data_IF_690930510821
#
_entry.id   IF_690930510821
#
_cell.length_a   1.000
_cell.length_b   1.000
_cell.length_c   1.000
_cell.angle_alpha   90.00
_cell.angle_beta   90.00
_cell.angle_gamma   90.00
#
_symmetry.space_group_name_H-M   'P 1'
#
loop_
_entity.id
_entity.type
_entity.pdbx_description
1 polymer ?
#
# COMPACT_ATOMS: atom_id res chain seq x y z
N UNK A 1 35.96 62.88 -49.30
CA UNK A 1 36.03 63.21 -47.96
C UNK A 1 36.72 61.77 -47.59
N UNK A 2 37.05 61.01 -46.30
CA UNK A 2 37.40 59.96 -45.73
C UNK A 2 36.65 59.98 -44.97
N UNK A 3 35.60 58.82 -44.02
CA UNK A 3 34.89 59.11 -42.97
C UNK A 3 35.92 59.07 -42.02
N UNK A 4 35.30 60.22 -40.93
CA UNK A 4 36.18 60.29 -39.41
C UNK A 4 36.59 59.14 -38.88
N UNK A 5 37.87 58.58 -38.68
CA UNK A 5 37.88 57.74 -38.01
C UNK A 5 37.60 57.40 -36.35
N UNK A 6 37.39 58.50 -36.34
CA UNK A 6 36.08 58.41 -34.40
C UNK A 6 35.09 58.28 -35.04
N UNK A 7 34.55 58.23 -36.34
CA UNK A 7 32.54 57.71 -36.05
C UNK A 7 32.96 56.27 -36.54
N UNK A 8 33.84 55.48 -37.41
CA UNK A 8 33.70 54.12 -37.40
C UNK A 8 34.19 53.46 -35.84
N UNK A 9 34.94 54.07 -34.68
CA UNK A 9 35.00 53.66 -33.79
C UNK A 9 33.84 53.58 -33.07
N UNK A 10 33.10 54.73 -32.77
CA UNK A 10 31.48 54.93 -32.09
C UNK A 10 30.75 54.12 -32.86
N UNK A 11 30.45 53.90 -34.00
CA UNK A 11 30.34 52.55 -34.84
C UNK A 11 30.00 51.20 -34.10
N UNK A 12 31.21 50.96 -34.53
CA UNK A 12 32.29 49.51 -33.75
C UNK A 12 31.69 49.37 -32.11
N UNK A 13 31.66 49.98 -31.14
CA UNK A 13 31.54 50.06 -29.69
C UNK A 13 29.77 50.05 -29.64
N UNK A 14 29.14 51.10 -30.84
CA UNK A 14 27.72 50.19 -30.45
C UNK A 14 27.26 48.93 -31.02
N UNK A 15 27.90 48.53 -31.92
CA UNK A 15 27.71 47.24 -32.26
C UNK A 15 27.86 46.06 -31.45
N UNK A 16 29.06 46.31 -30.34
CA UNK A 16 29.35 45.66 -29.36
C UNK A 16 28.70 45.63 -28.08
N UNK A 17 27.72 46.42 -28.04
CA UNK A 17 27.41 46.72 -27.42
C UNK A 17 26.03 45.99 -26.97
N UNK A 18 25.47 46.23 -28.70
CA UNK A 18 23.98 45.54 -28.82
C UNK A 18 24.31 43.78 -29.34
N UNK A 19 25.35 43.54 -29.26
CA UNK A 19 25.97 42.46 -28.92
C UNK A 19 26.25 41.47 -27.63
N UNK A 20 26.90 42.30 -27.10
CA UNK A 20 26.50 42.05 -25.20
C UNK A 20 24.97 42.18 -25.05
N UNK A 21 24.28 42.72 -25.01
CA UNK A 21 22.68 43.15 -24.70
C UNK A 21 21.81 41.72 -25.64
N UNK A 22 22.49 41.34 -26.78
CA UNK A 22 21.62 40.27 -26.58
C UNK A 22 22.15 39.25 -26.16
N UNK A 23 23.47 38.68 -25.88
CA UNK A 23 23.59 37.80 -25.17
C UNK A 23 23.65 37.82 -23.92
N UNK A 24 23.41 38.61 -23.21
CA UNK A 24 22.70 38.54 -21.81
C UNK A 24 21.09 38.27 -21.79
N UNK A 25 20.46 38.71 -22.74
CA UNK A 25 18.96 38.43 -23.21
C UNK A 25 18.74 36.74 -23.10
N UNK A 26 19.94 36.67 -23.64
CA UNK A 26 19.28 34.85 -24.50
C UNK A 26 19.76 33.97 -23.23
N UNK A 27 20.74 34.55 -22.52
CA UNK A 27 21.33 33.74 -21.32
C UNK A 27 20.59 33.79 -20.14
N UNK A 28 19.39 34.96 -19.74
CA UNK A 28 18.59 35.66 -19.06
C UNK A 28 17.63 34.22 -19.23
N UNK A 29 17.47 33.92 -20.59
CA UNK A 29 15.63 33.35 -21.47
C UNK A 29 16.04 31.99 -20.99
N UNK A 30 17.27 31.32 -21.54
CA UNK A 30 17.76 29.89 -21.12
C UNK A 30 17.86 29.81 -19.28
N UNK A 31 17.91 30.55 -18.92
CA UNK A 31 18.10 30.61 -17.60
C UNK A 31 16.76 30.23 -16.63
N UNK A 32 15.75 31.26 -17.30
CA UNK A 32 14.39 31.16 -17.30
C UNK A 32 14.18 29.56 -17.83
N UNK A 33 14.03 29.28 -18.72
CA UNK A 33 13.30 28.22 -19.38
C UNK A 33 13.98 26.57 -18.25
N UNK A 34 15.71 26.95 -17.70
CA UNK A 34 15.93 25.77 -17.07
C UNK A 34 15.00 25.83 -15.83
N UNK A 35 14.77 26.99 -14.86
CA UNK A 35 14.23 26.99 -13.57
C UNK A 35 12.76 26.65 -14.52
N UNK A 36 11.86 26.62 -14.98
CA UNK A 36 10.76 26.76 -15.13
C UNK A 36 10.48 25.30 -15.53
N UNK A 37 11.92 24.51 -16.35
CA UNK A 37 11.45 23.18 -16.38
C UNK A 37 12.26 22.19 -14.92
N UNK A 38 12.72 22.72 -14.05
CA UNK A 38 13.25 22.20 -12.86
C UNK A 38 12.03 22.20 -11.94
N UNK A 39 10.85 23.25 -12.14
CA UNK A 39 9.79 23.95 -11.40
C UNK A 39 8.86 22.39 -11.69
N UNK A 40 8.51 21.90 -12.99
CA UNK A 40 7.90 21.20 -13.82
C UNK A 40 8.34 19.43 -13.66
N UNK A 41 8.99 19.28 -12.99
CA UNK A 41 9.30 17.88 -12.75
C UNK A 41 8.29 17.20 -11.80
N UNK A 42 7.89 16.49 -11.81
CA UNK A 42 6.33 15.93 -11.24
C UNK A 42 7.63 15.25 -10.46
N UNK A 43 7.46 15.74 -8.95
CA UNK A 43 7.64 15.19 -7.89
C UNK A 43 7.11 13.80 -7.62
N UNK A 44 7.40 12.77 -8.81
CA UNK A 44 6.68 11.64 -8.03
C UNK A 44 6.84 11.11 -6.73
N UNK A 45 5.33 11.15 -5.97
CA UNK A 45 5.45 10.99 -4.62
C UNK A 45 5.47 9.54 -4.74
N UNK A 46 7.02 8.97 -4.80
CA UNK A 46 7.35 7.50 -3.58
C UNK A 46 6.23 7.75 -2.83
N UNK A 47 5.72 6.82 -2.29
CA UNK A 47 4.98 5.86 -0.97
C UNK A 47 5.65 5.13 -0.33
N UNK A 48 7.27 5.74 0.30
CA UNK A 48 8.14 4.87 0.86
C UNK A 48 7.20 4.89 2.64
N UNK A 49 6.50 5.55 2.52
CA UNK A 49 5.35 5.55 4.13
C UNK A 49 4.48 4.48 3.94
N UNK A 50 4.28 4.10 2.22
CA UNK A 50 3.31 3.25 1.79
C UNK A 50 1.72 3.50 2.32
N UNK A 51 1.02 4.92 2.23
CA UNK A 51 0.11 5.71 2.39
C UNK A 51 -0.27 5.47 0.97
N UNK A 52 -1.24 4.28 0.60
CA UNK A 52 -0.99 4.16 -1.33
C UNK A 52 -2.97 3.74 -1.54
N UNK A 53 -3.60 5.00 -0.86
CA UNK A 53 -5.59 5.30 -0.98
C UNK A 53 -5.68 5.16 -2.80
N UNK A 54 -4.46 5.82 -3.55
CA UNK A 54 -5.50 5.88 -4.79
C UNK A 54 -5.04 5.05 -5.28
N UNK A 55 -4.25 3.90 -4.79
CA UNK A 55 -3.93 2.38 -5.06
C UNK A 55 -5.61 1.25 -5.06
N UNK A 56 -6.31 1.78 -4.44
CA UNK A 56 -7.34 1.17 -3.53
C UNK A 56 -8.16 0.17 -4.58
N UNK A 57 -8.40 0.97 -5.81
CA UNK A 57 -9.06 0.31 -6.84
C UNK A 57 -8.45 -0.81 -8.15
N UNK A 58 -7.48 -0.36 -8.00
CA UNK A 58 -6.54 -0.93 -8.80
C UNK A 58 -5.70 -2.28 -8.37
N UNK A 59 -5.11 -2.12 -7.05
CA UNK A 59 -4.33 -2.74 -6.19
C UNK A 59 -2.53 -1.86 -6.93
N UNK A 60 -2.29 -0.66 -7.74
CA UNK A 60 -1.45 -1.27 -8.76
C UNK A 60 -0.38 0.21 -8.08
N UNK A 61 0.07 0.25 -7.64
CA UNK A 61 1.46 0.82 -7.34
C UNK A 61 2.29 1.75 -8.51
N UNK A 62 1.42 2.06 -9.57
CA UNK A 62 1.92 3.55 -10.09
C UNK A 62 3.47 4.09 -10.26
N UNK A 63 4.25 2.78 -10.81
CA UNK A 63 5.86 2.73 -10.59
C UNK A 63 5.95 3.18 -12.05
N UNK A 64 5.32 3.62 -13.05
CA UNK A 64 6.12 3.47 -14.47
C UNK A 64 6.06 2.19 -15.14
N UNK A 65 6.53 1.12 -14.39
CA UNK A 65 6.90 -0.14 -14.98
C UNK A 65 4.94 -1.15 -15.20
N UNK A 66 5.27 -2.20 -15.34
CA UNK A 66 4.03 -2.94 -15.76
C UNK A 66 4.46 -4.26 -14.57
N UNK A 67 3.00 -4.96 -14.10
CA UNK A 67 3.62 -6.18 -13.19
C UNK A 67 4.48 -7.33 -13.62
N UNK A 68 5.16 -8.26 -13.06
CA UNK A 68 6.05 -9.00 -13.22
C UNK A 68 4.77 -9.85 -13.56
N UNK A 69 4.90 -10.53 -15.31
CA UNK A 69 4.42 -11.86 -15.92
C UNK A 69 4.79 -13.15 -15.23
N UNK A 70 6.30 -13.28 -14.59
CA UNK A 70 6.71 -14.17 -14.07
C UNK A 70 5.65 -15.23 -12.56
N UNK A 71 6.35 -15.75 -12.20
CA UNK A 71 5.34 -16.53 -10.86
C UNK A 71 6.19 -16.06 -10.01
N UNK A 72 4.46 -14.97 -8.76
CA UNK A 72 5.39 -14.50 -7.95
C UNK A 72 6.06 -15.10 -6.77
N UNK A 73 7.16 -14.81 -6.02
CA UNK A 73 8.12 -15.79 -5.15
C UNK A 73 7.27 -15.04 -3.68
N UNK A 74 6.10 -15.29 -3.33
CA UNK A 74 5.23 -14.63 -2.51
C UNK A 74 4.08 -15.64 -2.33
N UNK A 75 3.56 -15.82 -0.99
CA UNK A 75 2.63 -16.58 -0.72
C UNK A 75 1.27 -16.51 0.13
N UNK A 76 -0.05 -15.76 0.46
CA UNK A 76 -0.69 -15.10 1.22
C UNK A 76 -0.97 -16.93 1.85
N UNK A 77 -1.00 -16.98 3.02
CA UNK A 77 -0.93 -17.76 3.95
C UNK A 77 -2.20 -17.53 5.31
N UNK A 78 -3.24 -18.48 5.67
CA UNK A 78 -4.38 -18.35 6.30
C UNK A 78 -4.18 -18.70 7.60
N UNK A 79 -5.19 -18.33 8.47
CA UNK A 79 -4.60 -19.13 9.77
C UNK A 79 -5.81 -20.20 9.70
N UNK A 80 -7.22 -20.28 9.04
CA UNK A 80 -8.42 -20.92 8.86
C UNK A 80 -9.08 -21.53 7.10
N UNK A 81 -9.51 -22.16 6.92
CA UNK A 81 -10.36 -22.24 5.25
C UNK A 81 -11.86 -21.92 5.48
N UNK A 82 -12.26 -21.18 6.73
CA UNK A 82 -13.27 -21.10 6.79
C UNK A 82 -13.45 -19.52 7.78
N UNK A 83 -14.93 -19.32 7.27
CA UNK A 83 -15.05 -17.61 8.13
C UNK A 83 -16.52 -17.70 8.70
N UNK A 84 -16.88 -17.05 9.84
CA UNK A 84 -18.15 -16.54 9.89
C UNK A 84 -18.27 -15.42 10.71
N UNK A 85 -19.62 -14.97 10.70
CA UNK A 85 -20.02 -13.13 11.16
C UNK A 85 -18.69 -12.99 12.04
N UNK A 86 -17.94 -11.62 11.77
CA UNK A 86 -17.10 -10.96 12.63
C UNK A 86 -15.73 -11.83 13.33
N UNK A 87 -16.06 -12.99 12.49
CA UNK A 87 -14.60 -13.98 13.02
C UNK A 87 -13.36 -13.48 12.41
N UNK A 88 -11.95 -13.59 13.29
CA UNK A 88 -10.83 -13.18 12.94
C UNK A 88 -10.18 -14.26 12.44
N UNK A 89 -9.47 -13.76 10.83
CA UNK A 89 -8.75 -14.18 10.20
C UNK A 89 -7.27 -13.85 10.23
N UNK A 90 -6.29 -14.74 10.96
CA UNK A 90 -4.81 -14.27 10.59
C UNK A 90 -4.42 -14.54 9.06
N UNK A 91 -3.94 -13.16 8.55
CA UNK A 91 -3.47 -13.32 6.95
C UNK A 91 -1.90 -13.27 7.17
N UNK A 92 -0.97 -13.82 6.58
CA UNK A 92 0.29 -13.77 6.49
C UNK A 92 0.73 -13.49 5.12
N UNK A 93 1.51 -12.89 4.63
CA UNK A 93 1.99 -12.52 3.57
C UNK A 93 3.90 -12.85 3.81
N UNK A 94 3.96 -14.28 3.13
CA UNK A 94 5.62 -14.63 3.11
C UNK A 94 5.93 -15.08 2.02
N UNK A 95 7.24 -14.18 1.86
CA UNK A 95 8.02 -14.47 0.84
C UNK A 95 8.78 -15.87 0.66
N UNK A 96 9.35 -16.28 -0.44
CA UNK A 96 10.41 -17.49 -0.07
C UNK A 96 11.37 -17.21 0.19
N UNK A 97 12.41 -18.34 0.43
CA UNK A 97 13.76 -18.09 1.31
C UNK A 97 14.91 -17.53 0.99
N UNK A 98 14.51 -16.92 -0.68
CA UNK A 98 15.96 -16.17 -1.46
C UNK A 98 15.14 -15.03 -1.85
N UNK A 99 13.89 -14.35 -1.55
CA UNK A 99 13.83 -12.85 -1.26
C UNK A 99 13.16 -12.43 -0.29
N UNK A 100 13.04 -11.10 -0.56
CA UNK A 100 12.37 -10.12 0.20
C UNK A 100 11.28 -9.13 -0.64
N UNK A 101 10.69 -8.44 0.15
CA UNK A 101 9.51 -7.46 -0.25
C UNK A 101 9.94 -6.03 0.46
N UNK A 102 9.83 -5.22 -0.14
CA UNK A 102 9.84 -3.79 0.42
C UNK A 102 8.26 -2.69 0.72
N UNK A 103 7.15 -3.46 -0.64
CA UNK A 103 6.03 -2.60 -0.14
C UNK A 103 5.31 -3.75 -0.78
N UNK A 104 3.59 -3.29 0.14
CA UNK A 104 2.90 -4.56 0.10
C UNK A 104 1.33 -4.07 0.03
N UNK A 105 0.68 -4.48 -0.18
CA UNK A 105 -1.10 -3.89 -0.17
C UNK A 105 -1.75 -5.14 0.00
N UNK A 106 -2.65 -5.52 0.64
CA UNK A 106 -3.69 -6.57 0.92
C UNK A 106 -5.30 -5.89 0.87
N UNK A 107 -5.92 -6.85 0.43
CA UNK A 107 -7.39 -6.67 0.73
C UNK A 107 -8.09 -7.83 0.39
N UNK A 108 -9.44 -8.19 0.65
CA UNK A 108 -10.28 -9.37 0.54
C UNK A 108 -11.16 -8.85 -0.39
N UNK A 109 -11.75 -9.96 -1.09
CA UNK A 109 -12.38 -9.82 -2.61
C UNK A 109 -13.57 -11.05 -2.61
N UNK A 110 -14.49 -10.60 -3.18
CA UNK A 110 -15.40 -11.76 -3.55
C UNK A 110 -15.24 -11.67 -5.49
N UNK A 111 -15.17 -13.19 -5.92
CA UNK A 111 -14.82 -13.46 -6.83
C UNK A 111 -14.01 -12.59 -7.71
N UNK A 112 -14.85 -12.14 -8.89
CA UNK A 112 -13.56 -10.59 -9.75
C UNK A 112 -14.07 -9.44 -9.32
N UNK A 113 -14.93 -8.79 -8.14
CA UNK A 113 -15.21 -7.92 -7.42
C UNK A 113 -14.19 -6.93 -6.77
N UNK A 114 -13.62 -6.17 -7.31
CA UNK A 114 -12.45 -5.07 -6.91
C UNK A 114 -12.69 -4.31 -5.37
N UNK A 115 -14.05 -4.86 -4.93
CA UNK A 115 -14.64 -3.71 -3.95
C UNK A 115 -14.17 -4.95 -2.75
N UNK A 116 -13.19 -4.10 -1.98
CA UNK A 116 -12.52 -4.73 -0.50
C UNK A 116 -13.78 -4.90 0.14
N UNK A 117 -13.67 -6.57 1.36
CA UNK A 117 -14.18 -6.68 1.91
C UNK A 117 -13.88 -6.97 3.43
N UNK A 118 -14.81 -6.43 4.39
CA UNK A 118 -14.29 -6.43 5.77
C UNK A 118 -13.22 -5.58 6.22
N UNK A 119 -12.52 -5.85 7.49
CA UNK A 119 -11.72 -4.68 7.89
C UNK A 119 -10.44 -5.36 8.58
N UNK A 120 -9.50 -4.34 8.26
CA UNK A 120 -8.17 -5.08 9.21
C UNK A 120 -8.00 -4.41 10.48
N UNK A 121 -7.08 -5.04 10.86
CA UNK A 121 -6.35 -4.96 11.97
C UNK A 121 -4.84 -5.22 12.25
N UNK A 122 -3.98 -4.34 12.45
CA UNK A 122 -2.45 -4.71 12.67
C UNK A 122 -1.59 -5.11 14.04
N UNK A 123 -1.27 -5.87 14.02
CA UNK A 123 -0.15 -6.36 15.24
C UNK A 123 0.79 -5.73 15.42
N UNK A 124 2.05 -5.63 14.10
CA UNK A 124 2.98 -5.48 13.92
C UNK A 124 3.36 -3.63 13.40
N UNK A 125 4.23 -3.74 13.64
CA UNK A 125 5.01 -2.23 12.94
C UNK A 125 5.21 -1.72 11.82
N UNK A 126 5.66 -3.09 11.06
CA UNK A 126 5.59 -3.07 9.34
C UNK A 126 4.22 -2.68 8.41
N UNK A 127 3.03 -3.03 9.06
CA UNK A 127 1.79 -2.77 8.57
C UNK A 127 0.74 -1.67 8.81
N UNK A 128 0.49 -0.35 8.16
CA UNK A 128 -0.83 0.13 8.29
C UNK A 128 -1.98 0.17 7.73
N UNK A 129 -3.15 0.31 8.06
CA UNK A 129 -4.41 0.47 7.69
C UNK A 129 -4.71 1.58 6.93
N UNK A 130 -5.42 1.20 5.86
CA UNK A 130 -5.68 1.96 5.17
C UNK A 130 -7.19 2.30 4.68
N UNK A 131 -7.88 3.34 4.41
CA UNK A 131 -9.02 4.06 4.34
C UNK A 131 -9.14 3.51 2.48
N UNK A 132 -9.75 2.39 2.28
CA UNK A 132 -10.51 2.64 0.78
C UNK A 132 -12.05 2.54 0.76
N UNK A 133 -12.38 1.64 0.41
CA UNK A 133 -14.33 1.88 0.56
C UNK A 133 -14.93 2.13 1.98
N UNK A 134 -14.12 1.67 2.63
CA UNK A 134 -14.26 1.63 4.45
C UNK A 134 -13.00 2.05 4.96
N UNK A 135 -12.73 2.74 6.10
CA UNK A 135 -11.92 2.89 7.02
C UNK A 135 -11.35 1.05 7.41
N UNK A 136 -9.64 0.86 7.37
CA UNK A 136 -9.35 -0.04 7.47
C UNK A 136 -9.58 -1.66 6.12
N UNK A 137 -10.15 -0.72 5.54
CA UNK A 137 -10.42 -1.89 4.04
C UNK A 137 -9.55 -2.87 3.07
N UNK A 138 -8.46 -1.96 3.51
CA UNK A 138 -7.14 -2.89 3.09
C UNK A 138 -5.37 -2.46 4.23
N UNK A 139 -4.51 -2.89 4.15
CA UNK A 139 -3.68 -2.99 4.59
C UNK A 139 -2.28 -2.97 3.77
N UNK A 140 -1.39 -1.89 4.20
CA UNK A 140 0.09 -1.75 3.04
C UNK A 140 1.24 -1.65 4.20
N UNK A 141 2.61 -1.45 3.58
CA UNK A 141 3.78 -1.28 4.99
C UNK A 141 3.83 0.38 4.94
N UNK A 142 4.67 0.15 6.24
CA UNK A 142 4.84 1.62 6.57
C UNK A 142 5.96 2.08 6.49
N UNK A 143 6.80 1.39 5.85
CA UNK A 143 8.26 1.58 5.62
C UNK A 143 8.95 0.77 4.25
N UNK A 144 9.82 1.70 3.50
CA UNK A 144 10.36 0.80 2.57
C UNK A 144 11.40 -0.29 3.21
N UNK A 145 11.43 -0.54 4.44
CA UNK A 145 12.14 -1.61 5.18
C UNK A 145 12.24 -2.58 4.01
N UNK A 146 13.30 -3.65 4.14
CA UNK A 146 13.10 -5.16 3.33
C UNK A 146 12.30 -6.08 4.40
N UNK A 147 11.31 -6.82 4.35
CA UNK A 147 10.67 -7.88 4.75
C UNK A 147 10.66 -9.14 4.50
N UNK A 148 10.50 -10.05 5.12
CA UNK A 148 10.48 -11.80 4.81
C UNK A 148 8.95 -12.06 4.70
N UNK A 149 8.40 -11.19 5.50
CA UNK A 149 6.91 -12.11 6.59
C UNK A 149 6.05 -10.34 7.01
N UNK A 150 4.74 -10.53 6.41
CA UNK A 150 4.19 -9.98 7.58
C UNK A 150 2.72 -10.25 7.54
N UNK A 151 2.27 -10.33 9.21
CA UNK A 151 1.26 -10.35 9.82
C UNK A 151 0.16 -9.71 10.15
N UNK A 152 -1.23 -9.65 9.59
CA UNK A 152 -1.75 -9.14 9.67
C UNK A 152 -2.86 -9.56 10.23
N UNK A 153 -3.88 -9.16 11.00
CA UNK A 153 -5.66 -9.57 11.45
C UNK A 153 -6.58 -9.17 10.08
N UNK A 154 -7.78 -9.89 9.82
CA UNK A 154 -8.68 -9.43 9.03
C UNK A 154 -10.22 -10.34 9.86
N UNK A 155 -10.62 -9.08 10.03
CA UNK A 155 -12.19 -9.03 10.44
C UNK A 155 -13.19 -9.76 9.54
N UNK A 156 -14.05 -10.58 9.46
CA UNK A 156 -14.86 -10.90 8.42
C UNK A 156 -16.31 -10.08 8.70
N UNK A 157 -16.94 -9.49 7.60
CA UNK A 157 -18.30 -9.14 7.25
C UNK A 157 -19.28 -10.06 8.29
N UNK A 158 -20.17 -9.59 8.48
CA UNK A 158 -21.19 -10.16 9.13
C UNK A 158 -22.21 -10.97 7.63
N UNK A 159 -22.14 -10.61 6.73
CA UNK A 159 -22.54 -11.07 5.36
C UNK A 159 -21.87 -12.65 5.43
N UNK A 160 -23.11 -13.68 4.59
CA UNK A 160 -22.24 -14.66 3.85
C UNK A 160 -22.06 -14.40 2.60
N UNK A 161 -20.31 -14.24 2.22
CA UNK A 161 -20.16 -14.21 0.56
C UNK A 161 -19.28 -15.09 0.41
N UNK A 162 -19.87 -15.42 -1.19
CA UNK A 162 -19.72 -16.50 -1.95
C UNK A 162 -18.25 -15.64 -2.41
N UNK A 163 -16.90 -17.02 -2.52
CA UNK A 163 -15.47 -17.03 -3.58
C UNK A 163 -14.96 -15.77 -2.72
N UNK A 164 -14.81 -15.41 -1.14
CA UNK A 164 -14.18 -14.53 -0.51
C UNK A 164 -12.64 -15.48 -0.07
N UNK A 165 -11.46 -14.06 -1.02
CA UNK A 165 -9.99 -14.92 -1.12
C UNK A 165 -9.46 -13.48 -0.67
N UNK A 166 -7.97 -13.25 -0.31
CA UNK A 166 -6.84 -12.30 -0.14
C UNK A 166 -6.53 -12.04 -1.49
N UNK A 167 -6.27 -11.28 -1.87
CA UNK A 167 -5.75 -10.23 -2.97
C UNK A 167 -4.63 -9.58 -2.54
N UNK A 168 -2.99 -9.71 -2.87
CA UNK A 168 -2.17 -8.84 -2.34
C UNK A 168 -1.42 -8.35 -4.23
N UNK A 169 -0.67 -7.30 -3.84
CA UNK A 169 0.13 -6.42 -4.43
C UNK A 169 1.62 -6.18 -3.35
N UNK A 170 2.92 -7.18 -4.20
CA UNK A 170 4.04 -6.63 -3.47
C UNK A 170 4.85 -6.24 -4.38
N UNK A 171 5.75 -5.26 -3.99
CA UNK A 171 6.42 -4.67 -4.47
C UNK A 171 7.98 -5.26 -3.78
N UNK A 172 8.93 -6.06 -4.63
CA UNK A 172 10.03 -6.15 -4.48
C UNK A 172 11.22 -4.83 -4.35
N UNK A 173 10.96 -4.20 -4.97
CA UNK A 173 11.95 -2.71 -5.44
C UNK A 173 10.67 -2.16 -6.40
N UNK A 174 11.22 -0.54 -6.45
CA UNK A 174 9.95 0.25 -7.49
C UNK A 174 9.72 -0.68 -8.44
N UNK A 175 10.88 -0.56 -9.18
CA UNK A 175 10.48 -1.63 -11.20
C UNK A 175 10.02 -2.85 -10.94
N UNK A 176 9.85 -3.37 -9.46
CA UNK A 176 9.63 -4.84 -10.06
C UNK A 176 8.56 -4.87 -8.81
N UNK A 177 7.24 -6.15 -9.43
CA UNK A 177 5.83 -5.81 -8.36
C UNK A 177 5.28 -7.20 -9.16
N UNK A 178 4.71 -7.74 -7.91
CA UNK A 178 3.88 -8.35 -8.43
C UNK A 178 2.20 -8.11 -8.24
N UNK A 179 0.98 -8.37 -8.95
CA UNK A 179 -0.27 -8.25 -8.74
C UNK A 179 -1.29 -9.41 -8.65
N UNK A 180 -1.83 -9.31 -7.90
CA UNK A 180 -3.00 -10.59 -7.93
C UNK A 180 -2.61 -11.90 -7.44
N UNK A 181 -1.66 -11.76 -6.38
CA UNK A 181 -1.46 -13.25 -5.69
C UNK A 181 -2.64 -12.93 -5.04
N UNK A 182 -3.22 -14.33 -4.60
CA UNK A 182 -4.05 -14.66 -4.16
C UNK A 182 -4.47 -15.66 -3.08
N UNK A 183 -4.85 -15.83 -1.88
CA UNK A 183 -4.93 -17.22 -0.93
C UNK A 183 -6.18 -17.84 -1.89
N UNK A 184 -6.05 -19.36 -0.87
CA UNK A 184 -6.84 -20.02 -1.21
C UNK A 184 -8.40 -19.24 -0.65
N UNK A 185 -9.77 -19.42 -1.46
CA UNK A 185 -10.98 -19.13 -0.78
C UNK A 185 -11.45 -19.41 0.79
N UNK A 186 -12.05 -18.64 0.85
CA UNK A 186 -12.42 -19.23 2.55
C UNK A 186 -13.92 -19.07 2.11
N UNK A 187 -14.35 -20.32 3.09
CA UNK A 187 -15.56 -21.31 2.61
C UNK A 187 -16.76 -20.54 3.81
N UNK A 188 -17.83 -19.65 3.98
CA UNK A 188 -18.53 -19.48 4.61
C UNK A 188 -19.38 -20.88 6.19
N UNK A 189 -18.78 -20.31 7.05
CA UNK A 189 -19.36 -21.25 8.06
C UNK A 189 -20.31 -21.19 9.16
N UNK A 190 -21.58 -20.22 9.15
CA UNK A 190 -21.73 -19.36 9.98
C UNK A 190 -22.84 -20.30 11.24
N UNK A 191 -22.34 -21.81 11.13
CA UNK A 191 -23.29 -22.43 12.35
C UNK A 191 -22.16 -22.76 13.36
N UNK A 192 -23.05 -22.07 14.74
CA UNK A 192 -22.58 -21.98 16.51
C UNK A 192 -21.89 -21.26 16.65
N UNK A 193 -22.47 -19.83 16.37
CA UNK A 193 -21.75 -18.85 17.51
C UNK A 193 -23.17 -19.03 18.37
N UNK A 194 -23.35 -20.08 19.28
CA UNK A 194 -23.92 -20.84 20.72
C UNK A 194 -22.77 -20.31 21.17
N UNK A 195 -21.82 -19.32 21.53
CA UNK A 195 -21.01 -19.48 22.35
C UNK A 195 -21.35 -19.81 23.68
N UNK A 196 -21.50 -21.29 24.54
CA UNK A 196 -22.09 -21.73 25.62
C UNK A 196 -22.27 -20.36 26.64
N UNK A 197 -23.17 -19.48 26.48
CA UNK A 197 -23.56 -18.74 27.70
C UNK A 197 -24.17 -19.69 29.03
N UNK A 198 -23.98 -20.83 28.42
CA UNK A 198 -24.06 -22.03 29.60
C UNK A 198 -22.48 -22.99 30.39
N UNK A 199 -21.72 -21.92 30.24
CA UNK A 199 -20.77 -21.69 31.37
C UNK A 199 -20.47 -20.98 32.29
N UNK A 200 -21.38 -20.50 33.16
CA UNK A 200 -21.71 -19.80 34.20
C UNK A 200 -22.55 -20.33 35.30
N UNK A 201 -22.87 -21.79 35.20
CA UNK A 201 -23.99 -22.75 36.04
C UNK A 201 -22.88 -23.91 36.15
N UNK A 202 -22.01 -23.88 37.30
CA UNK A 202 -21.25 -25.02 37.45
C UNK A 202 -20.27 -24.43 38.27
N UNK A 203 -20.05 -23.83 38.90
CA UNK A 203 -19.77 -23.08 40.43
C UNK A 203 -20.21 -22.82 41.57
N UNK A 204 -21.50 -23.44 41.69
CA UNK A 204 -22.35 -23.29 42.76
C UNK A 204 -23.37 -24.01 43.40
N UNK A 205 -22.52 -25.04 43.42
CA UNK A 205 -22.99 -26.33 44.04
C UNK A 205 -22.48 -27.30 44.84
N UNK A 206 -20.61 -26.75 45.24
CA UNK A 206 -19.60 -27.60 45.93
C UNK A 206 -19.81 -27.26 47.31
N UNK A 207 -20.10 -25.70 47.74
CA UNK A 207 -20.16 -25.13 49.03
C UNK A 207 -21.44 -25.80 49.98
N UNK A 208 -22.43 -25.87 49.04
CA UNK A 208 -23.73 -26.45 50.01
C UNK A 208 -23.41 -27.95 51.07
N UNK A 209 -22.97 -28.88 49.95
CA UNK A 209 -22.49 -30.07 50.41
C UNK A 209 -22.14 -30.61 51.57
N UNK A 210 -20.85 -29.40 51.96
CA UNK A 210 -19.61 -29.61 53.20
C UNK A 210 -20.53 -28.95 54.11
N UNK A 211 -21.77 -28.41 54.57
CA UNK A 211 -22.53 -27.99 55.58
C UNK A 211 -23.73 -28.78 56.19
N UNK A 212 -23.43 -30.46 55.40
CA UNK A 212 -24.93 -31.26 55.96
C UNK A 212 -23.73 -32.49 56.69
N UNK A 213 -22.87 -32.56 56.71
CA UNK A 213 -21.70 -33.62 57.09
C UNK A 213 -21.41 -33.32 58.53
N UNK A 214 -21.40 -32.43 59.47
CA UNK A 214 -21.31 -32.26 60.76
C UNK A 214 -22.85 -32.36 62.11
N UNK A 215 -22.85 -33.61 62.02
CA UNK A 215 -23.81 -34.12 63.30
C UNK A 215 -23.37 -35.31 63.56
#
# INVERSE_FOLDING_TARGET
MRPNRFAEVAQHRNLQKEEVLQQRMESSVKNFVVILAAIFIPCTAAYPNGLVTDSCNTMEPNHGTTAQTSAAPYTLQLSTTTYGPESIVQVTLVASSDTQFKGFMIQAHAGNNNTPLGTFRTKNQDAQLLKCTTDAAAVSHTSSSQKTKVEVEWVAPKANISNLHFRATVVQVRPTYWMNIASQDLIYNGGSHLVPALKLILIGTAIVIFTLLRV
#
